data_IF_013971306211
#
_entry.id   IF_013971306211
#
_cell.length_a   1.000
_cell.length_b   1.000
_cell.length_c   1.000
_cell.angle_alpha   90.00
_cell.angle_beta   90.00
_cell.angle_gamma   90.00
#
_symmetry.space_group_name_H-M   'P 1'
#
loop_
_entity.id
_entity.type
_entity.pdbx_description
1 polymer ?
#
# COMPACT_ATOMS: atom_id res chain seq x y z
N UNK A 1 35.95 29.11 45.04
CA UNK A 1 36.49 27.59 44.23
C UNK A 1 35.25 26.51 44.80
N UNK A 2 34.30 26.32 44.05
CA UNK A 2 33.57 25.11 44.44
C UNK A 2 32.42 24.96 42.86
N UNK A 3 32.65 23.69 42.48
CA UNK A 3 32.32 23.44 41.48
C UNK A 3 31.08 22.35 41.05
N UNK A 4 30.91 23.36 39.80
CA UNK A 4 29.72 23.31 39.27
C UNK A 4 29.42 21.77 39.12
N UNK A 5 28.60 20.79 39.72
CA UNK A 5 28.21 19.41 39.14
C UNK A 5 27.12 19.65 38.11
N UNK A 6 27.53 20.00 37.32
CA UNK A 6 26.22 19.98 35.64
C UNK A 6 26.11 18.31 36.11
N UNK A 7 25.20 17.78 36.37
CA UNK A 7 24.78 16.63 35.74
C UNK A 7 24.15 16.23 34.11
N UNK A 8 24.70 16.09 33.52
CA UNK A 8 24.70 15.49 32.00
C UNK A 8 23.50 14.94 31.83
N UNK A 9 22.33 14.86 31.69
CA UNK A 9 21.32 14.12 31.74
C UNK A 9 21.12 13.74 30.62
N UNK A 10 21.62 12.87 29.80
CA UNK A 10 21.70 12.07 28.15
C UNK A 10 21.03 11.67 28.18
N UNK A 11 19.35 11.55 27.79
CA UNK A 11 18.47 10.75 27.66
C UNK A 11 18.70 10.62 26.07
N UNK A 12 19.20 8.97 26.05
CA UNK A 12 19.20 8.20 25.08
C UNK A 12 18.04 8.12 24.56
N UNK A 13 17.17 8.55 23.58
CA UNK A 13 15.99 8.28 22.75
C UNK A 13 16.64 7.43 21.68
N UNK A 14 17.33 6.05 21.83
CA UNK A 14 17.48 6.03 20.99
C UNK A 14 16.07 4.73 20.42
N UNK A 15 15.36 5.49 19.81
CA UNK A 15 14.81 4.32 19.05
C UNK A 15 14.68 4.87 17.68
N UNK A 16 15.33 4.19 16.88
CA UNK A 16 15.58 3.98 15.58
C UNK A 16 14.53 2.85 15.41
N UNK A 17 13.11 3.25 15.75
CA UNK A 17 11.82 2.90 14.87
C UNK A 17 12.08 2.81 13.09
N UNK A 18 12.21 2.63 12.22
CA UNK A 18 12.53 3.03 10.81
C UNK A 18 10.72 2.75 10.20
N UNK A 19 10.88 4.27 10.51
CA UNK A 19 8.55 4.34 10.59
C UNK A 19 8.34 4.35 9.10
N UNK A 20 8.14 3.17 9.03
CA UNK A 20 7.12 3.35 6.77
C UNK A 20 5.86 3.80 7.45
N UNK A 21 5.93 5.29 6.83
CA UNK A 21 5.09 6.19 7.45
C UNK A 21 3.84 6.05 5.91
N UNK A 22 3.97 5.58 4.75
CA UNK A 22 3.20 5.22 4.01
C UNK A 22 1.47 4.63 4.33
N UNK A 23 0.54 5.07 4.31
CA UNK A 23 -0.68 4.37 4.15
C UNK A 23 -0.61 3.41 3.21
N UNK A 24 -1.07 2.26 4.18
CA UNK A 24 -1.85 1.46 3.44
C UNK A 24 -3.19 1.89 2.66
N UNK A 25 -3.28 0.90 1.58
CA UNK A 25 -4.84 1.19 0.80
C UNK A 25 -5.70 0.10 1.95
N UNK A 26 -7.14 1.23 2.42
CA UNK A 26 -7.99 0.31 3.28
C UNK A 26 -8.17 -0.55 2.24
N UNK A 27 -8.18 -0.92 0.93
CA UNK A 27 -8.57 -2.28 0.17
C UNK A 27 -7.56 -3.37 0.14
N UNK A 28 -6.48 -2.93 0.92
CA UNK A 28 -5.62 -3.84 0.83
C UNK A 28 -5.65 -5.20 1.51
N UNK A 29 -6.03 -6.71 1.16
CA UNK A 29 -6.29 -7.88 1.41
C UNK A 29 -6.02 -8.54 3.29
N UNK A 30 -5.03 -7.37 3.56
CA UNK A 30 -4.18 -7.24 4.98
C UNK A 30 -5.30 -7.44 5.86
N UNK A 31 -5.99 -6.01 5.73
CA UNK A 31 -7.35 -5.39 6.67
C UNK A 31 -8.24 -6.84 7.17
N UNK A 32 -8.47 -7.70 5.73
CA UNK A 32 -9.50 -8.61 6.00
C UNK A 32 -8.85 -9.81 6.78
N UNK A 33 -7.98 -9.97 6.30
CA UNK A 33 -7.05 -10.60 7.12
C UNK A 33 -6.97 -10.66 8.86
N UNK A 34 -6.01 -8.77 9.34
CA UNK A 34 -6.23 -8.72 10.79
C UNK A 34 -7.75 -9.00 11.64
N UNK A 35 -8.75 -8.35 10.90
CA UNK A 35 -9.98 -8.93 10.78
C UNK A 35 -10.40 -10.05 11.62
N UNK A 36 -10.12 -10.74 10.33
CA UNK A 36 -10.35 -12.54 10.65
C UNK A 36 -9.47 -12.95 11.96
N UNK A 37 -8.35 -12.55 12.29
CA UNK A 37 -7.48 -12.87 13.69
C UNK A 37 -7.98 -12.01 14.61
N UNK A 38 -9.00 -11.02 14.84
CA UNK A 38 -9.19 -10.58 15.95
C UNK A 38 -11.16 -11.55 15.97
N UNK A 39 -11.89 -11.27 15.10
CA UNK A 39 -13.01 -12.42 15.30
C UNK A 39 -12.15 -13.61 15.76
N UNK A 40 -11.32 -14.41 15.59
CA UNK A 40 -10.64 -15.59 16.05
C UNK A 40 -10.45 -15.47 17.74
N UNK A 41 -10.12 -13.84 18.14
CA UNK A 41 -9.51 -13.88 19.50
C UNK A 41 -8.05 -14.12 19.17
N UNK A 42 -7.80 -13.90 18.08
CA UNK A 42 -5.81 -14.21 17.83
C UNK A 42 -5.24 -12.70 17.93
N UNK A 43 -6.13 -11.72 17.52
CA UNK A 43 -5.45 -10.57 17.69
C UNK A 43 -6.81 -9.56 18.65
N UNK A 44 -6.65 -9.81 19.83
CA UNK A 44 -7.76 -9.55 20.50
C UNK A 44 -7.56 -7.68 20.37
N UNK A 45 -6.49 -6.80 20.31
CA UNK A 45 -6.44 -5.74 20.41
C UNK A 45 -6.08 -4.84 19.04
N UNK A 46 -6.73 -5.63 18.24
CA UNK A 46 -7.02 -4.64 16.35
C UNK A 46 -8.43 -4.09 17.04
N UNK A 47 -7.92 -2.82 16.35
CA UNK A 47 -9.06 -2.13 15.94
C UNK A 47 -9.61 -1.68 14.48
N UNK A 48 -10.51 -2.19 13.84
CA UNK A 48 -10.58 -1.95 12.37
C UNK A 48 -11.36 -0.39 12.52
N UNK A 49 -11.89 0.57 13.33
CA UNK A 49 -12.01 1.87 13.41
C UNK A 49 -11.11 2.68 12.86
N UNK A 50 -9.68 1.96 13.06
CA UNK A 50 -8.79 3.51 12.60
C UNK A 50 -7.92 2.76 11.33
N UNK A 51 -8.79 3.17 10.22
CA UNK A 51 -7.90 2.88 8.77
C UNK A 51 -7.36 4.60 8.32
N UNK A 52 -6.67 4.41 7.64
CA UNK A 52 -5.71 3.44 7.66
C UNK A 52 -4.36 3.98 7.87
N UNK A 53 -3.81 2.22 8.26
CA UNK A 53 -2.47 1.93 9.04
C UNK A 53 -1.49 2.08 8.12
N UNK A 54 -0.39 2.68 8.40
CA UNK A 54 0.67 2.99 8.08
C UNK A 54 1.67 1.40 8.00
N UNK A 55 2.24 1.45 6.72
CA UNK A 55 3.20 0.03 6.37
C UNK A 55 3.85 -0.63 7.78
N UNK A 56 3.99 0.39 8.53
CA UNK A 56 4.85 0.09 9.79
C UNK A 56 4.06 -0.31 11.16
N UNK A 57 2.90 0.29 10.88
CA UNK A 57 1.81 -0.18 11.90
C UNK A 57 1.18 -1.35 11.38
N UNK A 58 0.87 -1.59 10.06
CA UNK A 58 0.49 -2.92 9.60
C UNK A 58 1.68 -4.08 9.97
N UNK A 59 3.27 -3.98 9.88
CA UNK A 59 4.16 -4.79 10.16
C UNK A 59 3.82 -4.85 11.84
N UNK A 60 3.57 -4.49 12.94
CA UNK A 60 3.34 -4.58 14.50
C UNK A 60 2.39 -5.50 14.55
N UNK A 61 1.35 -4.89 13.68
CA UNK A 61 -0.01 -5.93 14.10
C UNK A 61 0.59 -7.18 13.04
N UNK A 62 1.33 -7.35 12.06
CA UNK A 62 1.11 -8.83 11.91
C UNK A 62 2.17 -9.37 12.55
N UNK A 63 3.35 -8.70 13.31
CA UNK A 63 4.24 -9.43 14.75
C UNK A 63 3.83 -10.10 15.55
N UNK A 64 2.52 -9.00 16.07
CA UNK A 64 1.82 -9.65 17.13
C UNK A 64 1.21 -10.72 17.01
N UNK A 65 0.72 -10.53 15.66
CA UNK A 65 0.00 -12.10 15.22
C UNK A 65 0.82 -13.60 15.24
N UNK A 66 2.08 -13.19 14.99
CA UNK A 66 3.34 -14.07 14.80
C UNK A 66 3.65 -14.47 16.17
N UNK A 67 3.33 -14.18 17.32
CA UNK A 67 3.85 -14.53 18.35
C UNK A 67 2.17 -15.22 19.17
N UNK A 68 1.31 -14.94 18.49
CA UNK A 68 0.08 -16.30 18.29
C UNK A 68 -0.06 -17.61 17.73
N UNK A 69 1.26 -17.36 16.90
CA UNK A 69 0.82 -18.75 15.94
C UNK A 69 0.46 -19.97 16.20
N UNK A 70 0.47 -20.28 17.54
CA UNK A 70 0.78 -21.69 17.78
C UNK A 70 -0.77 -21.94 17.93
N UNK A 71 -2.28 -20.84 18.25
CA UNK A 71 -3.29 -20.76 18.12
C UNK A 71 -4.32 -20.84 16.40
N UNK A 72 -2.97 -20.62 15.34
CA UNK A 72 -3.46 -20.43 14.09
C UNK A 72 -3.39 -21.79 13.10
N UNK A 73 -4.27 -21.88 12.14
CA UNK A 73 -4.23 -22.83 11.15
C UNK A 73 -2.79 -22.80 10.37
N UNK A 74 -3.10 -23.76 9.53
CA UNK A 74 -2.02 -24.12 8.82
C UNK A 74 -1.75 -22.66 7.38
N UNK A 75 -3.36 -22.71 7.37
CA UNK A 75 -4.17 -21.99 5.81
C UNK A 75 -3.15 -20.34 5.99
N UNK A 76 -3.86 -19.97 7.84
CA UNK A 76 -3.77 -18.40 8.43
C UNK A 76 -2.00 -18.09 8.57
N UNK A 77 -1.22 -19.33 8.85
CA UNK A 77 0.48 -19.27 8.75
C UNK A 77 1.22 -18.76 8.13
N UNK A 78 0.35 -19.26 6.60
CA UNK A 78 0.62 -19.20 5.27
C UNK A 78 0.34 -18.00 5.26
N UNK A 79 -0.58 -17.49 5.25
CA UNK A 79 -1.11 -16.07 4.88
C UNK A 79 -0.21 -15.11 5.53
N UNK A 80 0.14 -15.49 7.23
CA UNK A 80 0.73 -14.92 7.84
C UNK A 80 2.42 -14.21 7.13
N UNK A 81 3.07 -15.47 7.11
CA UNK A 81 3.92 -15.64 6.20
C UNK A 81 4.28 -14.74 4.78
N UNK A 82 3.47 -15.05 4.15
CA UNK A 82 2.96 -13.70 2.93
C UNK A 82 3.10 -12.60 3.01
N UNK A 83 2.23 -12.44 4.04
CA UNK A 83 2.17 -10.72 4.89
C UNK A 83 3.25 -10.19 5.54
N UNK A 84 3.81 -10.61 6.27
CA UNK A 84 5.28 -10.76 6.68
C UNK A 84 6.45 -10.65 5.51
N UNK A 85 6.27 -11.21 4.58
CA UNK A 85 7.42 -10.95 3.34
C UNK A 85 6.70 -9.79 2.51
N UNK A 86 5.72 -9.83 2.64
CA UNK A 86 5.20 -8.37 1.95
C UNK A 86 5.40 -6.71 2.30
N UNK A 87 5.09 -7.15 4.30
CA UNK A 87 5.45 -6.13 4.81
C UNK A 87 7.03 -5.97 6.13
N UNK A 88 7.77 -5.75 5.64
CA UNK A 88 9.00 -6.16 6.01
C UNK A 88 9.96 -5.41 7.20
N UNK A 89 10.30 -5.16 8.61
CA UNK A 89 10.11 -4.60 9.23
C UNK A 89 11.21 -3.62 8.82
N UNK A 90 12.60 -3.35 8.26
CA UNK A 90 13.08 -2.21 7.35
C UNK A 90 12.53 -2.34 5.98
N UNK A 91 12.35 -1.27 5.50
CA UNK A 91 12.35 -1.45 3.83
C UNK A 91 13.81 -1.69 3.06
N UNK A 92 13.75 -3.34 2.89
CA UNK A 92 15.09 -3.64 2.26
C UNK A 92 15.31 -3.02 1.08
N UNK A 93 16.56 -2.48 0.71
CA UNK A 93 16.61 -2.07 -0.74
C UNK A 93 16.25 -3.19 -1.95
N UNK A 94 15.01 -2.67 -2.44
CA UNK A 94 14.23 -3.41 -2.74
C UNK A 94 14.47 -3.38 -4.69
N UNK A 95 14.22 -4.43 -5.31
CA UNK A 95 14.25 -4.51 -6.87
C UNK A 95 14.22 -3.27 -7.66
N UNK A 96 15.41 -2.38 -7.85
CA UNK A 96 15.10 -1.48 -8.92
C UNK A 96 15.52 -1.88 -10.06
N UNK A 97 15.22 -1.69 -11.10
CA UNK A 97 15.24 -1.83 -12.43
C UNK A 97 16.71 -1.13 -12.98
N UNK A 98 16.84 -0.22 -12.33
CA UNK A 98 18.17 0.43 -12.65
C UNK A 98 19.09 0.62 -11.80
N UNK A 99 18.96 -0.21 -10.77
CA UNK A 99 19.95 -0.34 -9.17
C UNK A 99 20.77 -1.99 -9.52
N UNK A 100 21.93 -1.71 -10.19
CA UNK A 100 23.03 -2.77 -10.29
C UNK A 100 22.50 -4.61 -9.94
N UNK A 101 21.62 -4.97 -11.18
CA UNK A 101 21.24 -6.37 -11.11
C UNK A 101 21.18 -6.69 -11.87
N UNK A 102 21.46 -8.19 -12.41
CA UNK A 102 21.83 -8.72 -13.54
C UNK A 102 20.12 -10.13 -13.80
N UNK A 103 19.23 -9.51 -13.13
CA UNK A 103 17.90 -10.07 -13.53
C UNK A 103 17.21 -9.85 -14.82
N UNK A 104 16.45 -10.70 -15.31
CA UNK A 104 15.86 -10.25 -16.31
C UNK A 104 14.78 -9.81 -15.73
N UNK A 105 14.20 -8.95 -17.03
CA UNK A 105 13.01 -8.11 -16.85
C UNK A 105 11.77 -9.33 -15.85
N UNK A 106 11.23 -10.55 -16.94
CA UNK A 106 10.37 -11.68 -16.49
C UNK A 106 11.10 -11.69 -14.72
N UNK A 107 11.75 -11.35 -14.42
CA UNK A 107 11.60 -11.71 -12.53
C UNK A 107 11.47 -10.89 -12.06
N UNK A 108 11.52 -9.62 -12.53
CA UNK A 108 11.01 -7.99 -11.99
C UNK A 108 9.22 -8.66 -11.96
N UNK A 109 8.76 -8.92 -13.51
CA UNK A 109 7.70 -8.53 -13.47
C UNK A 109 6.31 -9.75 -12.50
N UNK A 110 7.29 -10.87 -12.34
CA UNK A 110 6.64 -12.41 -12.25
C UNK A 110 7.02 -12.20 -10.41
N UNK A 111 7.95 -11.39 -9.63
CA UNK A 111 7.97 -11.87 -8.34
C UNK A 111 6.97 -10.90 -7.32
N UNK A 112 7.25 -11.59 -5.98
CA UNK A 112 5.68 -11.38 -5.07
C UNK A 112 6.45 -10.14 -4.59
N UNK A 113 7.71 -9.28 -4.76
CA UNK A 113 8.07 -8.54 -4.37
C UNK A 113 7.75 -6.90 -4.60
N UNK A 114 7.39 -5.98 -4.15
CA UNK A 114 7.32 -4.71 -4.92
C UNK A 114 8.60 -3.99 -5.94
N UNK A 115 8.34 -3.88 -7.48
CA UNK A 115 9.32 -3.62 -7.94
C UNK A 115 8.97 -2.06 -8.12
N UNK A 116 10.29 -1.29 -8.03
CA UNK A 116 10.49 -0.09 -8.35
C UNK A 116 11.56 0.34 -9.49
N UNK A 117 10.97 1.57 -10.30
CA UNK A 117 11.63 2.06 -11.70
C UNK A 117 13.03 2.44 -11.20
N UNK A 118 12.81 3.11 -9.56
CA UNK A 118 13.44 3.65 -8.96
C UNK A 118 13.56 3.50 -7.59
N UNK A 119 14.88 3.03 -6.43
CA UNK A 119 14.39 3.41 -5.12
C UNK A 119 15.96 3.93 -4.74
N UNK A 120 15.40 5.75 -3.68
CA UNK A 120 16.42 5.51 -2.74
C UNK A 120 16.48 5.84 -1.89
N UNK A 121 17.21 5.35 -0.66
CA UNK A 121 16.88 5.18 0.98
C UNK A 121 18.25 5.03 1.75
N UNK A 122 18.46 6.08 2.62
CA UNK A 122 18.84 6.57 3.91
C UNK A 122 18.33 6.62 5.06
N UNK A 123 19.12 6.97 6.29
CA UNK A 123 18.59 7.20 7.51
C UNK A 123 17.27 7.79 7.61
N UNK A 124 17.41 9.31 6.76
CA UNK A 124 16.39 10.44 6.88
C UNK A 124 15.22 10.28 5.74
N UNK A 125 15.87 9.82 4.78
CA UNK A 125 15.02 9.92 3.50
C UNK A 125 14.77 8.96 2.83
N UNK A 126 13.74 8.78 2.53
CA UNK A 126 12.97 7.80 1.39
C UNK A 126 12.38 8.42 0.10
N UNK A 127 13.02 8.10 -0.86
CA UNK A 127 11.72 8.01 -2.12
C UNK A 127 11.73 6.62 -3.03
N UNK A 128 10.46 6.61 -3.76
CA UNK A 128 10.17 5.41 -4.94
C UNK A 128 9.58 6.15 -5.67
N UNK A 129 10.29 5.48 -7.06
CA UNK A 129 8.95 5.64 -8.40
C UNK A 129 8.61 4.32 -8.97
N UNK A 130 7.30 3.63 -8.85
CA UNK A 130 6.76 2.60 -8.86
C UNK A 130 6.14 2.44 -10.45
N UNK A 131 6.89 1.62 -10.86
CA UNK A 131 5.90 1.82 -12.51
C UNK A 131 4.32 0.94 -12.32
N UNK A 132 3.29 1.22 -12.73
CA UNK A 132 2.23 0.66 -12.44
C UNK A 132 1.45 0.55 -13.71
N UNK A 133 1.17 -0.88 -13.98
CA UNK A 133 0.35 -1.54 -14.85
C UNK A 133 -0.67 -3.02 -14.40
N UNK A 134 -2.41 -2.90 -15.11
CA UNK A 134 -2.86 -3.55 -14.36
C UNK A 134 -3.77 -3.85 -15.43
N UNK A 135 -4.20 -5.40 -15.97
CA UNK A 135 -5.27 -5.67 -16.76
C UNK A 135 -6.53 -6.30 -16.24
N UNK A 136 -7.96 -5.87 -16.64
CA UNK A 136 -8.77 -6.69 -15.84
C UNK A 136 -9.65 -7.15 -16.49
N UNK A 137 -10.24 -8.58 -17.16
CA UNK A 137 -10.86 -8.90 -18.05
C UNK A 137 -12.11 -8.90 -17.04
N UNK A 138 -13.60 -8.74 -17.73
CA UNK A 138 -15.07 -8.32 -17.12
C UNK A 138 -16.10 -9.17 -17.92
N UNK A 139 -16.46 -10.07 -17.32
CA UNK A 139 -17.30 -10.81 -17.98
C UNK A 139 -19.01 -10.63 -16.96
N UNK A 140 -19.74 -10.05 -18.41
CA UNK A 140 -21.17 -10.08 -17.66
C UNK A 140 -22.09 -11.26 -18.67
N UNK A 141 -22.26 -12.25 -17.60
CA UNK A 141 -23.47 -13.22 -18.34
C UNK A 141 -25.32 -12.84 -18.17
N UNK A 142 -25.77 -12.00 -19.10
CA UNK A 142 -26.92 -11.35 -18.49
C UNK A 142 -27.93 -12.62 -19.25
N UNK A 143 -27.51 -13.81 -19.94
CA UNK A 143 -29.12 -14.58 -20.64
C UNK A 143 -27.71 -15.96 -20.87
N UNK A 144 -28.37 -17.13 -21.45
CA UNK A 144 -27.67 -18.04 -21.95
C UNK A 144 -26.64 -17.92 -23.16
N UNK A 145 -27.58 -16.88 -23.99
CA UNK A 145 -26.91 -16.19 -25.33
C UNK A 145 -25.98 -14.94 -25.53
N UNK A 146 -26.20 -14.21 -24.12
CA UNK A 146 -25.31 -12.77 -24.39
C UNK A 146 -24.16 -12.77 -23.48
N UNK A 147 -23.06 -12.74 -23.64
CA UNK A 147 -21.81 -12.46 -23.12
C UNK A 147 -21.52 -11.29 -23.57
N UNK A 148 -21.38 -10.04 -22.23
CA UNK A 148 -21.07 -9.02 -22.26
C UNK A 148 -19.41 -9.20 -22.07
N UNK A 149 -18.93 -8.58 -22.65
CA UNK A 149 -17.21 -8.56 -22.18
C UNK A 149 -16.32 -7.24 -22.57
N UNK A 150 -15.81 -7.25 -21.58
CA UNK A 150 -14.83 -6.15 -21.50
C UNK A 150 -13.37 -6.24 -20.83
N UNK A 151 -12.26 -5.74 -21.34
CA UNK A 151 -11.25 -5.60 -20.94
C UNK A 151 -10.47 -4.11 -20.78
N UNK A 152 -10.33 -4.27 -19.55
CA UNK A 152 -9.80 -2.62 -19.34
C UNK A 152 -8.28 -2.81 -18.96
N UNK A 153 -7.72 -2.20 -19.54
CA UNK A 153 -5.98 -1.74 -19.29
C UNK A 153 -5.71 -0.25 -18.74
N UNK A 154 -4.72 -0.16 -17.05
CA UNK A 154 -4.32 0.89 -16.66
C UNK A 154 -2.85 0.76 -16.48
N UNK A 155 -2.29 1.69 -16.62
CA UNK A 155 -0.50 2.37 -17.00
C UNK A 155 -0.41 3.15 -16.41
N UNK A 156 0.73 3.24 -15.54
CA UNK A 156 0.83 4.67 -15.03
C UNK A 156 2.22 4.66 -14.30
N UNK A 157 2.24 5.71 -12.89
CA UNK A 157 3.51 5.35 -11.54
C UNK A 157 3.02 5.64 -10.59
N UNK A 158 4.02 5.45 -9.28
CA UNK A 158 3.47 5.94 -7.98
C UNK A 158 4.61 6.73 -7.60
N UNK A 159 4.66 8.10 -7.23
CA UNK A 159 5.79 8.37 -6.60
C UNK A 159 5.58 8.43 -5.04
N UNK A 160 6.47 7.96 -4.10
CA UNK A 160 6.44 7.73 -2.61
C UNK A 160 7.68 8.76 -1.97
N UNK A 161 7.39 9.46 -1.28
CA UNK A 161 8.18 10.02 -0.57
C UNK A 161 8.04 9.94 1.17
N UNK A 162 9.10 9.63 1.79
CA UNK A 162 9.34 9.62 3.34
C UNK A 162 10.52 10.63 3.70
N UNK A 163 10.30 11.56 4.84
CA UNK A 163 11.12 12.22 5.14
C UNK A 163 11.35 11.95 7.12
N UNK A 164 12.33 11.30 7.92
CA UNK A 164 12.29 10.77 9.11
C UNK A 164 10.95 9.97 9.46
N UNK A 165 10.77 10.24 10.66
CA UNK A 165 9.32 9.31 10.69
C UNK A 165 8.32 10.21 11.22
N UNK A 166 8.69 11.63 10.62
CA UNK A 166 7.20 12.62 10.77
C UNK A 166 6.62 13.24 9.18
N UNK A 167 7.46 12.90 8.03
CA UNK A 167 6.78 12.96 6.98
C UNK A 167 6.53 11.94 6.03
N UNK A 168 5.24 11.96 4.86
CA UNK A 168 5.38 11.15 3.88
C UNK A 168 4.08 11.91 2.83
N UNK A 169 4.78 11.80 1.98
CA UNK A 169 4.15 12.24 0.51
C UNK A 169 4.16 11.13 -0.30
N UNK A 170 2.92 10.73 -0.60
CA UNK A 170 2.19 10.16 -2.05
C UNK A 170 1.75 10.25 -3.15
N UNK A 171 1.67 10.19 -4.45
CA UNK A 171 1.32 10.45 -5.23
C UNK A 171 1.52 9.46 -6.72
N UNK A 172 0.09 9.20 -6.48
CA UNK A 172 0.07 8.20 -7.77
C UNK A 172 -1.14 8.79 -9.30
N UNK A 173 -1.02 8.46 -10.31
CA UNK A 173 -1.25 9.07 -11.40
C UNK A 173 -1.02 7.79 -12.33
N UNK A 174 -2.38 7.56 -12.92
CA UNK A 174 -2.34 6.40 -14.09
C UNK A 174 -3.43 6.92 -15.15
N UNK A 175 -3.32 6.40 -16.22
CA UNK A 175 -4.32 6.48 -17.63
C UNK A 175 -4.74 4.73 -17.76
N UNK A 176 -6.04 4.77 -18.23
CA UNK A 176 -6.97 3.34 -18.25
C UNK A 176 -7.58 3.67 -19.74
N UNK A 177 -7.43 2.15 -20.83
CA UNK A 177 -8.16 2.07 -21.70
C UNK A 177 -9.48 1.06 -21.67
N UNK A 178 -10.55 1.10 -22.00
CA UNK A 178 -11.66 -0.02 -22.27
C UNK A 178 -11.55 -0.61 -23.36
N UNK A 179 -11.57 -1.52 -23.48
CA UNK A 179 -12.10 -2.21 -24.72
C UNK A 179 -13.31 -3.15 -24.41
N UNK A 180 -13.59 -3.46 -25.87
CA UNK A 180 -15.34 -4.32 -25.41
C UNK A 180 -16.51 -3.63 -25.17
N UNK A 181 -17.59 -4.19 -24.47
CA UNK A 181 -18.57 -4.26 -24.41
C UNK A 181 -18.78 -2.64 -23.25
N UNK A 182 -19.35 -1.79 -23.57
CA UNK A 182 -19.76 -0.41 -22.33
C UNK A 182 -20.15 -0.93 -21.14
N UNK A 183 -21.18 -1.72 -21.11
CA UNK A 183 -21.84 -2.11 -20.44
C UNK A 183 -21.10 -2.59 -19.41
N UNK A 184 -20.39 -3.44 -20.09
CA UNK A 184 -19.72 -4.34 -18.78
C UNK A 184 -18.50 -3.67 -18.44
N UNK A 185 -17.66 -3.18 -19.07
CA UNK A 185 -16.97 -1.68 -18.55
C UNK A 185 -16.99 -0.78 -17.07
N UNK A 186 -18.44 -0.40 -17.69
CA UNK A 186 -19.00 0.57 -16.39
C UNK A 186 -19.13 0.05 -14.90
N UNK A 187 -19.45 -1.63 -15.07
CA UNK A 187 -19.44 -2.62 -13.68
C UNK A 187 -18.32 -1.81 -12.79
N UNK A 188 -17.53 -1.40 -13.56
CA UNK A 188 -16.03 -0.80 -12.75
C UNK A 188 -16.55 0.09 -12.59
N UNK A 189 -16.19 0.96 -11.77
CA UNK A 189 -15.88 2.14 -10.56
C UNK A 189 -15.13 3.02 -10.82
N UNK A 190 -13.99 2.57 -11.57
CA UNK A 190 -13.26 3.42 -12.12
C UNK A 190 -13.91 4.05 -13.49
N UNK A 191 -14.55 2.82 -14.44
CA UNK A 191 -14.66 3.27 -16.09
C UNK A 191 -15.66 4.28 -15.20
N UNK A 192 -17.00 3.58 -14.34
CA UNK A 192 -18.21 4.46 -14.11
C UNK A 192 -17.82 5.77 -13.70
N UNK A 193 -17.29 6.09 -12.90
CA UNK A 193 -17.32 7.53 -12.03
C UNK A 193 -15.97 8.56 -13.30
N UNK A 194 -15.66 7.89 -14.44
CA UNK A 194 -14.93 8.60 -15.17
C UNK A 194 -15.54 9.48 -15.60
N UNK A 195 -15.42 11.13 -16.12
CA UNK A 195 -15.91 12.32 -16.65
C UNK A 195 -15.39 12.07 -18.05
N UNK A 196 -14.26 11.63 -18.60
CA UNK A 196 -13.66 11.46 -19.90
C UNK A 196 -14.89 9.99 -20.63
N UNK A 197 -15.11 8.94 -20.08
CA UNK A 197 -16.08 7.71 -20.72
C UNK A 197 -17.57 8.27 -20.26
N UNK A 198 -18.24 8.84 -19.40
CA UNK A 198 -19.42 9.37 -19.02
C UNK A 198 -19.63 10.63 -20.33
N UNK A 199 -18.79 11.58 -20.23
CA UNK A 199 -19.30 12.76 -20.90
C UNK A 199 -18.63 13.56 -22.03
N UNK A 200 -17.46 12.86 -22.27
CA UNK A 200 -16.71 12.65 -23.69
C UNK A 200 -17.00 11.80 -24.68
N UNK A 201 -17.30 10.34 -23.90
CA UNK A 201 -17.68 9.14 -24.62
C UNK A 201 -16.47 8.51 -25.10
N UNK A 202 -15.40 8.95 -24.71
CA UNK A 202 -14.44 8.42 -25.00
C UNK A 202 -13.65 7.15 -24.36
N UNK A 203 -12.97 5.85 -24.86
CA UNK A 203 -12.63 4.79 -24.23
C UNK A 203 -11.64 5.00 -22.87
N UNK A 204 -11.44 5.87 -22.59
CA UNK A 204 -10.29 6.25 -21.81
C UNK A 204 -10.60 6.82 -20.60
N UNK A 205 -10.01 6.55 -19.44
CA UNK A 205 -10.45 7.02 -17.77
C UNK A 205 -8.84 7.15 -16.98
N UNK A 206 -9.00 7.73 -15.97
CA UNK A 206 -7.59 8.35 -15.55
C UNK A 206 -8.08 8.34 -14.18
N UNK A 207 -6.92 8.41 -12.84
CA UNK A 207 -6.74 8.68 -12.05
C UNK A 207 -5.73 9.57 -11.50
N UNK A 208 -5.70 10.44 -10.71
CA UNK A 208 -5.01 10.85 -9.67
C UNK A 208 -5.38 10.84 -8.51
N UNK A 209 -4.16 9.79 -7.76
CA UNK A 209 -4.31 9.83 -6.31
C UNK A 209 -3.49 10.02 -5.52
N UNK A 210 -3.17 11.16 -4.29
CA UNK A 210 -2.30 11.95 -3.77
C UNK A 210 -2.28 12.17 -2.41
N UNK A 211 -1.64 11.86 -1.42
CA UNK A 211 -1.57 12.43 0.32
C UNK A 211 -0.30 12.63 1.01
N UNK A 212 -0.86 13.98 1.23
CA UNK A 212 0.78 13.61 2.07
C UNK A 212 0.12 13.55 3.97
N UNK A 213 1.36 13.13 4.64
CA UNK A 213 0.76 12.48 6.25
C UNK A 213 2.22 13.39 6.96
N UNK A 214 1.20 14.13 8.61
CA UNK A 214 2.03 14.35 9.03
C UNK A 214 2.15 13.67 10.44
N UNK A 215 3.12 13.15 10.95
CA UNK A 215 3.04 11.96 12.21
C UNK A 215 4.00 12.84 13.40
N UNK A 216 3.11 12.85 14.35
CA UNK A 216 4.07 13.19 15.90
C UNK A 216 3.19 11.76 16.91
N UNK A 217 4.34 11.71 17.80
CA UNK A 217 4.36 11.11 18.67
C UNK A 217 2.55 10.84 19.40
N UNK A 218 1.77 11.92 19.33
CA UNK A 218 0.39 12.26 19.98
C UNK A 218 -0.51 12.47 18.83
N UNK A 219 0.05 12.21 17.45
CA UNK A 219 -1.02 12.65 16.40
C UNK A 219 -0.80 12.66 15.39
N UNK A 220 -1.57 11.89 14.18
CA UNK A 220 -1.67 12.11 12.86
C UNK A 220 -2.23 12.56 11.84
N UNK A 221 -1.86 13.44 10.77
CA UNK A 221 -2.97 14.31 9.82
C UNK A 221 -2.25 13.60 8.70
N UNK A 222 -3.57 13.65 7.64
CA UNK A 222 -3.20 12.98 6.43
C UNK A 222 -4.11 13.44 5.43
N UNK A 223 -3.33 14.58 4.81
CA UNK A 223 -4.59 15.00 3.39
C UNK A 223 -4.44 14.88 2.70
N UNK A 224 -5.32 14.77 1.60
CA UNK A 224 -5.10 14.32 0.38
C UNK A 224 -6.24 13.54 -0.65
N UNK A 225 -6.53 13.86 -1.60
CA UNK A 225 -7.31 12.67 -2.53
C UNK A 225 -6.94 11.51 -2.56
N UNK A 226 -7.70 11.02 -1.86
CA UNK A 226 -7.81 9.34 -1.54
C UNK A 226 -8.91 8.78 -2.35
N UNK A 227 -9.38 7.82 -2.75
CA UNK A 227 -10.40 7.37 -3.21
C UNK A 227 -10.89 6.57 -1.82
N UNK A 228 -11.10 6.88 -0.79
CA UNK A 228 -12.03 7.00 0.51
C UNK A 228 -11.96 5.33 1.22
N UNK A 229 -11.58 5.67 2.78
CA UNK A 229 -12.24 5.85 3.72
C UNK A 229 -12.01 6.17 5.04
N UNK A 230 -13.26 7.65 4.71
CA UNK A 230 -13.81 8.23 6.61
C UNK A 230 -13.84 6.44 6.70
N UNK A 231 -13.07 6.78 8.33
CA UNK A 231 -13.62 6.43 9.41
C UNK A 231 -13.55 7.21 10.50
#
# INVERSE_FOLDING_TARGET
MGTKNIWFFCLVFSTFTFSQNLSVNPKHPVYDFLNQLRIKNILSWYDDAILPLTRGEVFIQLQKAKDSTAMMSENDKGRLHLFLQFFPSSRKSNNSFFYNNSYGLGEHFFSWKENYAYSYQDSLLSFSIAPLVTTKNIFLKKTAEQLHSAFLITYGGAFSLEYGDWFAAYLEVWNGYQGGDKKASMTDQRVRQSFSVNHTGINYFDQTTGYVTLKKDIFKLQIGRERILWG
#
